data_IF_877015376610
#
_entry.id   IF_877015376610
#
_cell.length_a   1.000
_cell.length_b   1.000
_cell.length_c   1.000
_cell.angle_alpha   90.00
_cell.angle_beta   90.00
_cell.angle_gamma   90.00
#
_symmetry.space_group_name_H-M   'P 1'
#
loop_
_entity.id
_entity.type
_entity.pdbx_description
1 polymer ?
#
# COMPACT_ATOMS: atom_id res chain seq x y z
N UNK A 1 -4.98 -24.37 -44.32
CA UNK A 1 -4.15 -24.48 -43.33
C UNK A 1 -3.73 -22.08 -43.26
N UNK A 2 -3.78 -21.87 -44.97
CA UNK A 2 -3.65 -20.13 -44.61
C UNK A 2 -5.08 -19.72 -44.30
N UNK A 3 -6.17 -20.13 -44.09
CA UNK A 3 -7.03 -19.40 -43.77
C UNK A 3 -6.93 -19.22 -42.16
N UNK A 4 -6.57 -20.51 -41.48
CA UNK A 4 -6.28 -20.25 -39.68
C UNK A 4 -5.40 -19.34 -39.71
N UNK A 5 -4.27 -19.44 -40.32
CA UNK A 5 -2.82 -18.21 -40.25
C UNK A 5 -3.56 -16.53 -40.36
N UNK A 6 -4.57 -16.46 -41.20
CA UNK A 6 -5.06 -15.19 -41.54
C UNK A 6 -5.54 -14.64 -40.36
N UNK A 7 -6.60 -15.50 -40.02
CA UNK A 7 -7.86 -15.67 -38.84
C UNK A 7 -6.64 -15.15 -37.75
N UNK A 8 -5.98 -15.69 -37.23
CA UNK A 8 -5.01 -15.85 -36.00
C UNK A 8 -3.98 -13.99 -36.54
N UNK A 9 -4.21 -13.64 -37.24
CA UNK A 9 -3.08 -12.57 -37.54
C UNK A 9 -4.02 -11.29 -37.25
N UNK A 10 -5.38 -11.03 -37.67
CA UNK A 10 -6.57 -10.24 -37.84
C UNK A 10 -7.04 -10.22 -36.44
N UNK A 11 -6.68 -11.81 -35.54
CA UNK A 11 -6.95 -11.38 -34.10
C UNK A 11 -5.80 -10.73 -33.22
N UNK A 12 -4.90 -11.31 -33.55
CA UNK A 12 -3.83 -10.40 -32.83
C UNK A 12 -3.28 -9.11 -33.24
N UNK A 13 -3.93 -8.43 -34.38
CA UNK A 13 -3.73 -7.29 -34.33
C UNK A 13 -4.76 -6.68 -33.67
N UNK A 14 -5.87 -6.85 -33.61
CA UNK A 14 -6.95 -6.47 -33.27
C UNK A 14 -6.81 -6.33 -31.52
N UNK A 15 -5.79 -7.38 -31.05
CA UNK A 15 -5.93 -7.70 -29.13
C UNK A 15 -4.49 -6.55 -29.29
N UNK A 16 -3.38 -6.42 -30.20
CA UNK A 16 -2.23 -5.31 -29.95
C UNK A 16 -2.80 -4.18 -29.96
N UNK A 17 -3.78 -3.91 -30.61
CA UNK A 17 -4.43 -2.78 -30.49
C UNK A 17 -5.37 -1.70 -29.23
N UNK A 18 -5.83 -2.75 -28.86
CA UNK A 18 -6.57 -2.84 -27.09
C UNK A 18 -5.22 -2.77 -26.13
N UNK A 19 -4.47 -3.73 -26.19
CA UNK A 19 -3.70 -3.67 -25.13
C UNK A 19 -3.02 -2.61 -25.34
N UNK A 20 -2.35 -2.12 -26.16
CA UNK A 20 -1.30 -0.66 -26.01
C UNK A 20 -2.28 0.40 -25.77
N UNK A 21 -3.22 0.54 -26.55
CA UNK A 21 -4.14 1.79 -25.20
C UNK A 21 -4.30 1.88 -23.97
N UNK A 22 -4.36 0.67 -23.15
CA UNK A 22 -4.36 0.58 -21.70
C UNK A 22 -2.64 0.92 -21.08
N UNK A 23 -1.93 0.06 -22.01
CA UNK A 23 -0.54 0.43 -21.61
C UNK A 23 -0.03 1.85 -21.39
N UNK A 24 -0.32 2.56 -22.49
CA UNK A 24 -0.34 4.11 -22.90
C UNK A 24 -1.03 4.75 -21.78
N UNK A 25 -2.05 4.46 -21.29
CA UNK A 25 -2.93 5.04 -20.00
C UNK A 25 -2.24 4.98 -19.03
N UNK A 26 -2.19 4.17 -18.21
CA UNK A 26 -0.86 3.53 -16.85
C UNK A 26 0.00 4.23 -17.37
N UNK A 27 0.77 5.20 -18.69
CA UNK A 27 2.46 5.38 -18.44
C UNK A 27 1.66 7.00 -18.54
N UNK A 28 0.57 7.65 -19.03
CA UNK A 28 0.16 8.83 -19.00
C UNK A 28 0.11 9.51 -17.92
N UNK A 29 -0.46 8.49 -17.04
CA UNK A 29 -0.56 8.90 -15.40
C UNK A 29 0.57 9.49 -14.82
N UNK A 30 1.46 8.52 -14.98
CA UNK A 30 2.43 8.52 -13.80
C UNK A 30 3.55 9.96 -14.74
N UNK A 31 3.36 10.19 -16.00
CA UNK A 31 3.97 11.30 -16.71
C UNK A 31 3.26 12.77 -16.07
N UNK A 32 2.55 12.98 -15.42
CA UNK A 32 1.32 14.14 -14.97
C UNK A 32 1.66 14.60 -13.64
N UNK A 33 2.80 14.03 -12.61
CA UNK A 33 3.23 14.37 -11.90
C UNK A 33 4.54 15.16 -11.68
N UNK A 34 4.12 16.33 -11.36
CA UNK A 34 4.35 17.60 -11.17
C UNK A 34 4.77 18.23 -10.04
N UNK A 35 5.98 18.90 -9.81
CA UNK A 35 6.07 19.43 -8.26
C UNK A 35 5.21 20.02 -7.53
N UNK A 36 4.81 20.21 -6.23
CA UNK A 36 3.95 21.34 -6.19
C UNK A 36 2.15 20.57 -5.88
N UNK A 37 2.07 19.07 -6.64
CA UNK A 37 0.91 18.56 -6.46
C UNK A 37 0.63 17.57 -5.81
N UNK A 38 -0.53 18.03 -4.97
CA UNK A 38 -1.22 16.88 -3.82
C UNK A 38 -1.44 15.43 -4.49
N UNK A 39 -0.90 14.53 -3.52
CA UNK A 39 -1.39 13.17 -4.28
C UNK A 39 -1.74 12.22 -2.97
N UNK A 40 -2.07 11.17 -3.46
CA UNK A 40 -2.53 10.18 -2.56
C UNK A 40 -1.60 9.04 -2.74
N UNK A 41 -0.73 7.71 -2.16
CA UNK A 41 0.02 6.78 -2.21
C UNK A 41 -1.13 5.64 -1.95
N UNK A 42 -0.84 4.88 -2.79
CA UNK A 42 -1.73 2.97 -2.29
C UNK A 42 -2.08 3.09 -1.35
N UNK A 43 -1.48 2.97 -0.32
CA UNK A 43 -1.50 3.17 0.92
C UNK A 43 -2.03 3.87 1.84
N UNK A 44 -2.68 5.02 1.24
CA UNK A 44 -3.54 6.20 1.53
C UNK A 44 -3.02 7.20 2.24
N UNK A 45 -1.86 7.46 2.08
CA UNK A 45 -0.55 8.42 2.57
C UNK A 45 -0.89 9.59 1.93
N UNK A 46 -1.10 10.88 2.29
CA UNK A 46 -1.44 12.16 1.55
C UNK A 46 -0.31 12.85 1.64
N UNK A 47 0.37 13.64 0.68
CA UNK A 47 1.14 14.59 0.67
C UNK A 47 1.52 15.69 -0.23
N UNK A 48 2.26 15.98 -0.41
CA UNK A 48 2.73 17.51 -1.57
C UNK A 48 3.96 16.64 -2.16
N UNK A 49 4.20 16.45 -3.59
CA UNK A 49 5.45 16.44 -4.38
C UNK A 49 6.28 17.52 -3.83
N UNK A 50 7.32 17.73 -3.82
CA UNK A 50 8.65 18.52 -3.47
C UNK A 50 9.63 18.02 -4.39
N UNK A 51 9.71 16.58 -5.42
CA UNK A 51 10.58 16.76 -6.33
C UNK A 51 10.21 15.20 -6.80
N UNK A 52 10.53 15.33 -8.14
CA UNK A 52 10.82 14.24 -8.81
C UNK A 52 12.05 13.91 -9.60
N UNK A 53 12.22 12.19 -9.16
CA UNK A 53 13.38 11.88 -10.12
C UNK A 53 12.98 10.99 -11.50
N UNK A 54 13.06 11.54 -12.45
CA UNK A 54 12.73 10.86 -13.63
C UNK A 54 13.68 9.38 -13.96
N UNK A 55 14.82 9.95 -13.81
CA UNK A 55 16.13 9.06 -14.03
C UNK A 55 15.76 7.65 -13.42
N UNK A 56 15.27 7.53 -11.84
CA UNK A 56 15.07 6.51 -11.22
C UNK A 56 13.73 5.87 -10.88
N UNK A 57 12.85 6.75 -11.40
CA UNK A 57 11.08 6.50 -11.47
C UNK A 57 10.74 6.68 -9.89
N UNK A 58 11.41 7.50 -9.43
CA UNK A 58 10.72 8.08 -7.82
C UNK A 58 10.52 9.53 -7.96
N UNK A 59 9.77 9.62 -6.66
CA UNK A 59 9.04 10.87 -5.99
C UNK A 59 9.48 11.16 -4.45
N UNK A 60 9.82 12.58 -4.24
CA UNK A 60 9.47 12.96 -2.81
C UNK A 60 8.29 13.33 -2.58
N UNK A 61 7.81 13.31 -1.35
CA UNK A 61 6.83 13.50 -1.06
C UNK A 61 6.89 14.34 0.15
N UNK A 62 5.97 15.14 0.79
CA UNK A 62 5.98 15.89 1.85
C UNK A 62 4.48 15.40 2.76
N UNK A 63 4.60 15.25 3.79
CA UNK A 63 3.23 14.83 4.09
C UNK A 63 2.91 16.40 5.29
N UNK A 64 3.83 16.57 6.03
CA UNK A 64 4.57 17.97 7.03
C UNK A 64 5.86 18.31 6.79
N UNK A 65 5.53 19.72 7.25
CA UNK A 65 7.18 20.47 6.86
C UNK A 65 8.41 19.79 7.35
N UNK A 66 9.18 19.61 6.85
CA UNK A 66 10.48 19.08 7.25
C UNK A 66 10.92 17.36 7.40
N UNK A 67 9.71 16.78 6.25
CA UNK A 67 9.38 15.36 6.62
C UNK A 67 9.49 14.82 5.12
N UNK A 68 10.33 14.66 4.50
CA UNK A 68 10.37 14.32 3.11
C UNK A 68 10.55 12.86 2.67
N UNK A 69 9.86 12.06 2.17
CA UNK A 69 9.96 10.41 1.90
C UNK A 69 9.56 10.27 0.63
N UNK A 70 10.62 9.58 0.35
CA UNK A 70 10.77 9.02 -1.48
C UNK A 70 10.39 8.18 -1.20
N UNK A 71 9.38 7.85 -2.28
CA UNK A 71 8.59 6.85 -3.18
C UNK A 71 8.98 6.40 -4.78
N UNK A 72 8.32 5.12 -4.96
CA UNK A 72 8.32 4.85 -6.43
C UNK A 72 7.33 5.88 -7.11
N UNK A 73 7.06 6.01 -7.65
CA UNK A 73 6.27 6.73 -8.83
C UNK A 73 4.70 5.84 -9.10
N UNK A 74 5.22 4.43 -9.34
CA UNK A 74 4.17 3.81 -8.90
C UNK A 74 3.78 3.39 -7.43
N UNK A 75 3.76 4.16 -6.82
CA UNK A 75 3.39 4.27 -5.77
C UNK A 75 2.31 5.08 -5.23
N UNK A 76 2.15 6.31 -6.58
CA UNK A 76 1.31 6.90 -6.38
C UNK A 76 0.28 6.60 -7.06
N UNK A 77 -1.16 6.26 -6.33
CA UNK A 77 -2.50 5.89 -6.80
C UNK A 77 -3.55 6.87 -7.50
N UNK A 78 -3.83 8.66 -6.82
CA UNK A 78 -4.86 9.09 -7.48
C UNK A 78 -4.00 10.91 -7.22
N UNK A 79 -4.15 11.67 -8.19
CA UNK A 79 -3.76 13.47 -7.62
C UNK A 79 -4.78 13.56 -6.82
N UNK A 80 -4.44 14.11 -5.96
CA UNK A 80 -6.20 15.03 -5.22
C UNK A 80 -5.89 16.64 -6.00
N UNK A 81 -6.33 16.88 -6.71
CA UNK A 81 -7.09 18.20 -6.83
C UNK A 81 -8.12 18.83 -5.47
N UNK A 82 -7.15 19.54 -4.87
CA UNK A 82 -7.48 20.88 -3.72
C UNK A 82 -8.24 21.25 -4.95
N UNK A 83 -10.37 20.92 -4.70
CA UNK A 83 -11.30 22.31 -5.49
C UNK A 83 -10.62 23.67 -4.96
N UNK A 84 -9.89 24.31 -6.17
CA UNK A 84 -10.37 26.35 -5.58
C UNK A 84 -11.51 26.12 -5.91
N UNK A 85 -11.66 26.95 -4.53
CA UNK A 85 -12.90 27.63 -4.11
C UNK A 85 -13.13 28.73 -5.39
N UNK A 86 -13.55 28.52 -6.74
CA UNK A 86 -14.44 28.93 -7.83
C UNK A 86 -15.07 28.26 -8.44
N UNK A 87 -16.23 28.72 -8.60
CA UNK A 87 -17.76 28.45 -9.44
C UNK A 87 -17.17 28.05 -10.80
N UNK A 88 -16.91 26.66 -11.45
CA UNK A 88 -17.04 26.87 -12.52
C UNK A 88 -16.77 24.94 -13.09
N UNK A 89 -17.83 24.11 -13.11
CA UNK A 89 -17.91 22.70 -13.99
C UNK A 89 -17.15 22.09 -14.49
N UNK A 90 -16.76 20.91 -14.04
CA UNK A 90 -15.75 20.21 -14.48
C UNK A 90 -16.69 18.97 -14.09
N UNK A 91 -17.93 18.63 -14.92
CA UNK A 91 -18.20 16.89 -15.08
C UNK A 91 -16.55 16.06 -15.68
N UNK A 92 -16.49 14.85 -14.58
CA UNK A 92 -16.01 13.70 -15.48
C UNK A 92 -15.09 12.88 -14.91
N UNK A 93 -15.73 11.94 -13.52
CA UNK A 93 -14.92 10.06 -14.04
C UNK A 93 -15.73 9.65 -12.90
N UNK A 94 -16.57 9.15 -13.52
CA UNK A 94 -17.11 7.86 -12.40
C UNK A 94 -16.32 6.43 -12.85
N UNK A 95 -15.69 6.12 -11.79
CA UNK A 95 -14.73 5.09 -11.89
C UNK A 95 -15.62 4.12 -10.66
N UNK A 96 -16.23 2.83 -11.39
CA UNK A 96 -17.13 1.72 -10.30
C UNK A 96 -15.70 1.06 -10.18
N UNK A 97 -15.62 1.28 -8.97
CA UNK A 97 -14.70 0.04 -8.40
C UNK A 97 -16.04 -0.86 -7.50
N UNK A 98 -15.95 -1.85 -8.52
CA UNK A 98 -16.72 -3.19 -8.23
C UNK A 98 -15.82 -3.43 -6.38
N UNK A 99 -16.62 -3.56 -5.42
CA UNK A 99 -15.99 -3.78 -4.12
C UNK A 99 -16.31 -5.53 -4.03
N UNK A 100 -15.50 -6.31 -4.87
CA UNK A 100 -16.24 -7.64 -4.01
C UNK A 100 -16.10 -7.59 -2.73
N UNK A 101 -17.21 -7.59 -2.23
CA UNK A 101 -17.94 -7.91 -0.51
C UNK A 101 -17.45 -9.38 -0.16
N UNK A 102 -16.75 -9.99 0.53
CA UNK A 102 -16.82 -11.20 1.03
C UNK A 102 -16.73 -10.84 2.90
N UNK A 103 -17.42 -10.83 3.09
CA UNK A 103 -17.86 -11.07 4.24
C UNK A 103 -18.31 -12.24 5.13
N UNK A 104 -17.87 -12.62 5.86
CA UNK A 104 -18.11 -13.82 6.54
C UNK A 104 -16.79 -14.60 6.64
N UNK A 105 -16.66 -14.00 8.59
CA UNK A 105 -16.80 -14.85 9.43
C UNK A 105 -16.66 -13.49 10.43
N UNK A 106 -17.74 -14.21 11.17
CA UNK A 106 -18.44 -12.82 12.58
C UNK A 106 -17.17 -13.74 13.63
N UNK A 107 -16.39 -13.01 14.16
CA UNK A 107 -15.62 -12.61 15.48
C UNK A 107 -16.67 -13.11 16.54
N UNK A 108 -17.28 -14.33 16.57
CA UNK A 108 -17.44 -14.41 18.35
C UNK A 108 -16.39 -14.01 19.47
N UNK A 109 -16.62 -12.61 19.75
CA UNK A 109 -15.27 -12.39 20.38
C UNK A 109 -16.17 -12.81 22.29
N UNK A 110 -15.46 -13.80 22.87
CA UNK A 110 -15.73 -14.12 24.17
C UNK A 110 -14.56 -13.49 24.75
N UNK A 111 -14.57 -12.37 26.03
CA UNK A 111 -13.75 -11.64 26.53
C UNK A 111 -13.02 -12.31 27.92
N UNK A 112 -12.11 -13.76 27.18
CA UNK A 112 -11.41 -14.39 28.14
C UNK A 112 -10.69 -15.29 27.25
N UNK A 113 -9.91 -14.62 26.34
CA UNK A 113 -8.64 -15.31 26.02
C UNK A 113 -7.50 -14.20 24.85
N UNK A 114 -6.93 -14.18 26.06
CA UNK A 114 -5.85 -13.04 25.53
C UNK A 114 -4.74 -14.57 24.75
N UNK A 115 -4.59 -14.41 23.24
CA UNK A 115 -4.55 -15.48 22.68
C UNK A 115 -2.79 -14.70 22.38
N UNK A 116 -2.30 -15.35 23.40
CA UNK A 116 -0.89 -14.88 23.25
C UNK A 116 -0.29 -16.11 22.54
N UNK A 117 0.41 -15.70 21.70
CA UNK A 117 1.14 -16.66 20.74
C UNK A 117 2.42 -17.33 21.84
N UNK A 118 2.26 -18.69 21.51
CA UNK A 118 2.69 -20.13 22.53
C UNK A 118 4.36 -19.84 22.93
N UNK A 119 4.73 -19.34 22.09
CA UNK A 119 6.53 -19.19 22.21
C UNK A 119 6.78 -17.53 23.23
N UNK A 120 5.66 -16.97 23.80
CA UNK A 120 5.61 -15.94 24.64
C UNK A 120 5.64 -16.65 26.12
N UNK A 121 4.83 -18.19 26.15
CA UNK A 121 4.42 -18.47 27.68
C UNK A 121 6.29 -18.87 28.10
N UNK A 122 7.18 -19.31 27.57
CA UNK A 122 8.41 -19.90 27.91
C UNK A 122 9.23 -18.37 28.39
N UNK A 123 8.87 -17.08 28.75
CA UNK A 123 9.42 -15.66 28.71
C UNK A 123 9.07 -15.59 30.36
N UNK A 124 7.63 -16.43 30.76
CA UNK A 124 7.26 -15.65 32.45
C UNK A 124 7.91 -16.61 33.22
N UNK A 125 7.64 -17.53 32.65
CA UNK A 125 8.46 -19.07 33.04
C UNK A 125 9.70 -19.35 33.76
N UNK A 126 10.54 -18.91 32.43
CA UNK A 126 12.16 -18.49 32.40
C UNK A 126 12.62 -17.68 33.77
N UNK A 127 11.78 -16.78 33.90
CA UNK A 127 12.07 -15.44 34.96
C UNK A 127 11.43 -15.50 35.59
N UNK A 128 10.38 -16.54 36.68
CA UNK A 128 10.56 -17.12 37.68
C UNK A 128 11.03 -18.30 38.26
N UNK A 129 11.58 -19.16 37.04
CA UNK A 129 12.64 -19.58 37.63
C UNK A 129 13.93 -19.51 38.15
N UNK A 130 14.23 -18.29 37.14
CA UNK A 130 15.57 -17.40 37.67
C UNK A 130 15.34 -16.61 38.84
N UNK A 131 13.97 -16.00 39.32
CA UNK A 131 14.17 -15.39 40.30
C UNK A 131 14.15 -16.28 41.93
N UNK A 132 13.60 -17.30 41.34
CA UNK A 132 13.47 -18.82 42.71
C UNK A 132 14.98 -19.60 42.62
N UNK A 133 15.51 -19.21 41.35
CA UNK A 133 17.43 -19.84 41.96
C UNK A 133 18.02 -18.82 42.50
N UNK A 134 17.65 -17.55 42.30
CA UNK A 134 18.51 -16.69 42.87
C UNK A 134 18.47 -16.32 44.83
N UNK A 135 17.06 -17.22 45.21
CA UNK A 135 16.53 -16.76 46.15
C UNK A 135 16.86 -18.05 46.57
N UNK A 136 17.30 -19.15 46.35
CA UNK A 136 17.92 -20.42 46.76
C UNK A 136 19.18 -20.15 47.13
N UNK A 137 19.51 -19.65 46.00
CA UNK A 137 21.28 -19.30 46.47
C UNK A 137 21.50 -18.40 47.74
N UNK A 138 20.86 -17.39 47.56
CA UNK A 138 20.80 -16.15 48.49
C UNK A 138 20.65 -16.73 49.99
N UNK A 139 19.94 -18.09 50.12
CA UNK A 139 19.54 -18.62 51.56
C UNK A 139 20.66 -19.84 51.43
N UNK A 140 21.53 -20.31 50.87
CA UNK A 140 22.65 -20.83 51.17
C UNK A 140 23.46 -20.73 51.60
N UNK A 141 24.09 -19.26 51.06
CA UNK A 141 24.92 -18.41 51.52
C UNK A 141 25.42 -18.01 52.70
N UNK A 142 23.78 -17.69 53.54
CA UNK A 142 23.40 -17.32 54.87
C UNK A 142 23.60 -17.77 55.97
N UNK A 143 24.77 -19.30 56.04
CA UNK A 143 24.56 -19.98 57.38
C UNK A 143 25.98 -20.31 57.70
#
# INVERSE_FOLDING_TARGET
>A
MLILVAILLVAMFFMSSRSRKQQRAAAEFRNNLTVGTKVMTASGMIGTVVDVDDANDQVTIESFPGNPTTWLRAAISKQIDEPVADDADAEDATDESEVTENSETASTISPDANDVPDDLSGLDTAKREYREQQRRDADADGK
#
